data_IF_585251070086
#
_entry.id   IF_585251070086
#
_cell.length_a   1.000
_cell.length_b   1.000
_cell.length_c   1.000
_cell.angle_alpha   90.00
_cell.angle_beta   90.00
_cell.angle_gamma   90.00
#
_symmetry.space_group_name_H-M   'P 1'
#
loop_
_entity.id
_entity.type
_entity.pdbx_description
1 polymer ?
#
# COMPACT_ATOMS: atom_id res chain seq x y z
N UNK A 1 16.42 -22.33 5.05
CA UNK A 1 14.96 -22.06 5.79
C UNK A 1 14.22 -22.96 5.03
N UNK A 2 13.03 -24.09 5.44
CA UNK A 2 11.80 -24.62 4.80
C UNK A 2 11.07 -24.02 5.70
N UNK A 3 10.24 -22.87 4.71
CA UNK A 3 9.06 -21.89 5.17
C UNK A 3 8.16 -22.69 5.24
N UNK A 4 7.14 -23.58 6.57
CA UNK A 4 6.01 -24.15 6.32
C UNK A 4 4.87 -22.88 6.82
N UNK A 5 4.30 -22.84 5.39
CA UNK A 5 2.91 -22.34 5.77
C UNK A 5 2.25 -23.02 6.26
N UNK A 6 2.03 -22.19 7.45
CA UNK A 6 1.15 -22.84 8.47
C UNK A 6 -0.30 -22.53 8.23
N UNK A 7 -0.89 -23.55 7.00
CA UNK A 7 -2.47 -23.54 6.38
C UNK A 7 -3.90 -23.91 8.06
N UNK A 8 -3.15 -23.38 8.76
CA UNK A 8 -3.88 -23.57 10.11
C UNK A 8 -4.54 -22.47 10.72
N UNK A 9 -3.30 -22.09 9.94
CA UNK A 9 -4.26 -20.28 10.82
C UNK A 9 -5.91 -19.75 9.98
N UNK A 10 -6.26 -19.11 11.28
CA UNK A 10 -7.64 -18.07 10.84
C UNK A 10 -7.67 -17.26 10.41
N UNK A 11 -8.58 -17.05 9.30
CA UNK A 11 -8.34 -15.86 8.33
C UNK A 11 -8.58 -14.25 9.28
N UNK A 12 -8.89 -14.61 10.57
CA UNK A 12 -8.63 -13.65 12.11
C UNK A 12 -7.22 -13.50 11.87
N UNK A 13 -6.98 -14.93 12.22
CA UNK A 13 -5.40 -14.48 12.86
C UNK A 13 -4.35 -13.87 11.94
N UNK A 14 -4.45 -14.73 11.03
CA UNK A 14 -3.95 -14.00 9.34
C UNK A 14 -3.80 -12.15 9.44
N UNK A 15 -5.15 -12.20 9.57
CA UNK A 15 -5.54 -10.64 9.68
C UNK A 15 -5.04 -9.82 10.78
N UNK A 16 -4.86 -10.36 12.18
CA UNK A 16 -4.47 -9.55 12.85
C UNK A 16 -2.95 -9.42 13.01
N UNK A 17 -1.95 -10.33 12.38
CA UNK A 17 -0.58 -10.29 12.35
C UNK A 17 -0.02 -9.06 11.19
N UNK A 18 -1.54 -9.47 9.91
CA UNK A 18 -1.16 -8.03 8.77
C UNK A 18 -0.95 -7.28 9.55
N UNK A 19 -1.95 -6.60 10.24
CA UNK A 19 -2.05 -5.33 10.92
C UNK A 19 -1.65 -5.03 11.75
N UNK A 20 -0.92 -5.55 12.37
CA UNK A 20 0.58 -5.76 13.66
C UNK A 20 1.50 -5.27 12.85
N UNK A 21 1.58 -5.79 11.60
CA UNK A 21 2.74 -5.67 10.99
C UNK A 21 2.95 -4.30 10.34
N UNK A 22 1.62 -3.78 9.63
CA UNK A 22 1.71 -3.06 9.05
C UNK A 22 1.73 -1.81 10.09
N UNK A 23 0.94 -2.00 10.97
CA UNK A 23 0.50 -0.60 12.00
C UNK A 23 0.76 -0.37 13.12
N UNK A 24 2.43 -0.91 13.58
CA UNK A 24 2.71 -1.03 14.50
C UNK A 24 2.58 -0.36 15.99
N UNK A 25 2.27 0.78 15.50
CA UNK A 25 1.77 1.93 16.86
C UNK A 25 -0.19 1.86 17.06
N UNK A 26 -0.70 0.99 16.22
CA UNK A 26 -2.09 0.65 16.86
C UNK A 26 -2.48 -0.83 17.60
N UNK A 27 -1.10 -1.24 17.94
CA UNK A 27 -0.94 -2.38 19.00
C UNK A 27 0.40 -2.11 19.74
N UNK A 28 0.44 -0.98 20.29
CA UNK A 28 1.55 -0.99 21.32
C UNK A 28 3.25 -1.12 21.32
N UNK A 29 3.02 -1.20 19.68
CA UNK A 29 4.45 -1.84 19.33
C UNK A 29 5.58 -0.33 18.73
N UNK A 30 4.45 0.73 18.75
CA UNK A 30 5.18 1.77 18.64
C UNK A 30 4.99 2.98 19.42
N UNK A 31 5.44 4.14 19.91
CA UNK A 31 5.33 5.40 20.43
C UNK A 31 5.03 6.52 19.45
N UNK A 32 3.65 6.38 19.57
CA UNK A 32 2.95 7.08 18.15
C UNK A 32 2.75 8.67 18.13
N UNK A 33 2.81 8.98 19.95
CA UNK A 33 2.93 10.23 20.62
C UNK A 33 3.81 11.54 20.10
N UNK A 34 4.65 10.53 19.33
CA UNK A 34 5.90 11.62 18.83
C UNK A 34 5.64 12.49 17.63
N UNK A 35 4.19 12.12 16.93
CA UNK A 35 4.15 12.20 15.16
C UNK A 35 2.75 12.61 15.25
N UNK A 36 1.95 12.47 16.33
CA UNK A 36 0.58 12.89 15.84
C UNK A 36 0.55 14.41 15.86
N UNK A 37 -0.27 15.09 14.90
CA UNK A 37 -1.06 16.23 14.29
C UNK A 37 -1.77 16.46 16.01
N UNK A 38 -1.01 17.55 16.28
CA UNK A 38 -1.45 18.41 17.04
C UNK A 38 -0.61 18.87 18.92
N UNK A 39 0.71 18.16 18.57
CA UNK A 39 1.72 18.31 19.60
C UNK A 39 2.59 19.84 18.88
N UNK A 40 1.48 20.76 18.41
CA UNK A 40 2.68 22.19 18.62
C UNK A 40 3.74 22.48 17.55
N UNK A 41 4.04 21.31 16.32
CA UNK A 41 4.81 21.25 15.30
C UNK A 41 4.38 20.72 14.29
N UNK A 42 4.20 21.21 13.58
CA UNK A 42 3.76 20.89 12.34
C UNK A 42 4.68 19.92 11.68
N UNK A 43 4.60 19.59 10.81
CA UNK A 43 4.89 18.59 9.74
C UNK A 43 6.06 19.49 8.82
N UNK A 44 6.00 20.83 8.60
CA UNK A 44 6.75 21.64 7.98
C UNK A 44 8.11 22.16 9.27
N UNK A 45 7.34 22.24 10.74
CA UNK A 45 8.08 22.60 11.82
C UNK A 45 9.01 21.75 11.86
N UNK A 46 8.94 20.18 11.44
CA UNK A 46 10.19 19.15 11.59
C UNK A 46 11.05 19.51 10.40
N UNK A 47 10.61 19.87 9.51
CA UNK A 47 11.69 20.16 8.49
C UNK A 47 11.20 18.64 7.52
N UNK A 48 9.85 17.68 7.29
CA UNK A 48 9.57 17.10 6.50
C UNK A 48 9.31 16.80 4.93
N UNK A 49 8.99 18.37 5.04
CA UNK A 49 8.84 18.57 3.55
C UNK A 49 9.93 18.42 2.73
N UNK A 50 11.45 19.14 2.87
CA UNK A 50 12.45 18.71 2.41
C UNK A 50 13.09 17.39 2.27
N UNK A 51 12.65 16.91 3.21
CA UNK A 51 13.53 15.67 3.98
C UNK A 51 12.67 14.54 3.92
N UNK A 52 11.85 13.42 3.12
CA UNK A 52 11.07 12.50 3.28
C UNK A 52 12.03 11.43 3.73
N UNK A 53 13.24 11.25 3.91
CA UNK A 53 14.32 10.16 4.53
C UNK A 53 13.86 10.92 6.06
N UNK A 54 13.78 11.86 6.66
CA UNK A 54 14.30 12.41 8.01
C UNK A 54 12.81 11.79 8.95
N UNK A 55 11.96 11.81 7.79
CA UNK A 55 10.45 11.74 8.29
C UNK A 55 10.18 10.26 8.52
N UNK A 56 10.80 9.05 7.34
CA UNK A 56 10.85 7.29 7.59
C UNK A 56 11.94 7.37 8.59
N UNK A 57 12.81 7.69 8.16
CA UNK A 57 14.04 7.36 9.99
C UNK A 57 13.35 7.72 11.17
N UNK A 58 12.77 8.66 11.42
CA UNK A 58 11.86 9.11 12.71
C UNK A 58 10.59 8.22 12.72
N UNK A 59 10.05 8.19 12.08
CA UNK A 59 9.12 6.76 11.57
C UNK A 59 9.42 5.81 12.58
N UNK A 60 10.45 5.13 11.77
CA UNK A 60 10.93 4.05 12.05
C UNK A 60 11.59 3.74 13.80
N UNK A 61 11.87 4.88 14.49
CA UNK A 61 12.49 5.60 15.69
C UNK A 61 11.07 5.27 16.71
N UNK A 62 10.29 5.33 16.35
CA UNK A 62 8.91 5.44 17.27
C UNK A 62 8.67 3.95 17.62
N UNK A 63 9.19 2.86 16.92
CA UNK A 63 9.07 1.37 16.79
C UNK A 63 9.81 0.85 18.32
N UNK A 64 9.41 0.41 18.98
CA UNK A 64 10.46 -0.34 20.26
C UNK A 64 11.35 -1.83 20.16
N UNK A 65 12.09 -1.06 20.30
CA UNK A 65 13.59 -1.79 20.10
C UNK A 65 13.37 -3.77 20.13
N UNK A 66 12.50 -3.94 21.02
CA UNK A 66 12.31 -5.11 21.69
C UNK A 66 10.93 -5.13 21.66
N UNK A 67 10.07 -6.11 21.10
CA UNK A 67 8.85 -6.06 22.18
C UNK A 67 8.56 -7.63 23.00
N UNK A 68 7.01 -7.34 23.96
CA UNK A 68 7.16 -8.31 25.09
C UNK A 68 7.22 -9.66 24.50
N UNK A 69 7.77 -10.41 23.58
CA UNK A 69 7.65 -11.50 22.83
C UNK A 69 8.99 -12.38 22.76
N UNK A 70 9.59 -11.09 23.15
CA UNK A 70 12.07 -10.97 22.80
C UNK A 70 11.67 -10.74 21.31
N UNK A 71 10.97 -10.51 20.35
CA UNK A 71 11.40 -10.34 19.40
C UNK A 71 11.58 -9.07 18.83
N UNK A 72 13.05 -8.58 18.09
CA UNK A 72 13.84 -7.04 18.13
C UNK A 72 12.52 -6.48 16.66
N UNK A 73 12.97 -5.44 16.63
CA UNK A 73 12.75 -4.13 15.80
C UNK A 73 13.63 -4.61 14.51
N UNK A 74 14.54 -5.26 14.63
CA UNK A 74 15.55 -5.81 13.55
C UNK A 74 14.97 -7.13 12.79
N UNK A 75 14.74 -7.96 13.59
CA UNK A 75 14.15 -9.07 13.32
C UNK A 75 13.13 -9.70 12.46
N UNK A 76 12.11 -8.28 12.65
CA UNK A 76 10.62 -8.13 12.25
C UNK A 76 11.00 -7.18 10.84
N UNK A 77 11.54 -6.02 10.84
CA UNK A 77 11.43 -5.17 9.99
C UNK A 77 12.54 -4.91 9.47
N UNK A 78 14.43 -5.19 9.56
CA UNK A 78 15.32 -4.89 9.61
C UNK A 78 15.35 -4.05 7.89
N UNK A 79 16.25 -5.55 7.29
CA UNK A 79 15.81 -5.32 5.61
C UNK A 79 14.58 -5.54 5.10
N UNK A 80 13.71 -5.85 5.62
CA UNK A 80 12.55 -6.71 5.11
C UNK A 80 11.53 -5.80 5.11
N UNK A 81 11.45 -4.93 5.46
CA UNK A 81 10.39 -3.39 5.43
C UNK A 81 10.71 -2.43 5.78
N UNK A 82 10.00 -1.35 4.42
CA UNK A 82 10.36 0.18 4.84
C UNK A 82 8.88 0.87 5.04
N UNK A 83 9.63 2.03 5.67
CA UNK A 83 8.06 3.18 5.84
C UNK A 83 7.27 3.30 4.64
N UNK A 84 6.41 2.80 4.03
CA UNK A 84 5.48 3.09 2.62
C UNK A 84 4.42 3.98 2.89
N UNK A 85 4.08 4.96 1.94
CA UNK A 85 3.43 5.69 1.68
C UNK A 85 1.91 5.39 1.20
N UNK A 86 0.56 5.28 2.00
CA UNK A 86 -0.59 4.90 1.06
C UNK A 86 -0.50 6.12 -0.04
N UNK A 87 -0.27 7.36 -0.01
CA UNK A 87 -0.29 8.44 -1.27
C UNK A 87 0.85 8.90 -1.26
N UNK A 88 1.86 8.20 -2.75
CA UNK A 88 3.16 8.86 -2.52
C UNK A 88 3.07 10.58 -2.23
N UNK A 89 4.18 11.31 -1.94
CA UNK A 89 4.67 12.28 -2.07
C UNK A 89 4.79 13.28 -3.00
N UNK A 90 5.04 12.30 -4.05
CA UNK A 90 4.76 12.86 -5.86
C UNK A 90 3.51 12.81 -6.64
N UNK A 91 2.69 12.25 -5.63
CA UNK A 91 1.32 12.36 -6.00
C UNK A 91 0.68 13.51 -5.09
N UNK A 92 1.11 14.33 -4.31
CA UNK A 92 0.79 14.86 -3.62
C UNK A 92 0.45 14.72 -1.88
N UNK A 93 0.62 13.26 -1.71
CA UNK A 93 0.32 12.72 -0.04
C UNK A 93 1.56 13.23 0.63
N UNK A 94 0.91 13.26 1.26
CA UNK A 94 1.40 13.94 2.94
C UNK A 94 2.39 12.84 3.81
N UNK A 95 3.46 13.59 4.88
CA UNK A 95 4.70 13.18 5.67
C UNK A 95 4.06 12.76 6.53
N UNK A 96 2.79 12.28 7.38
CA UNK A 96 1.81 11.74 8.17
C UNK A 96 1.85 10.58 8.62
N UNK A 97 1.40 10.68 9.86
CA UNK A 97 1.12 9.30 10.38
C UNK A 97 0.24 8.19 10.05
N UNK A 98 -0.74 8.95 9.57
CA UNK A 98 -2.13 8.46 9.28
C UNK A 98 -1.99 8.10 7.29
N UNK A 99 -0.84 8.73 6.71
CA UNK A 99 -0.57 8.40 5.32
C UNK A 99 0.95 7.33 5.10
N UNK A 100 1.30 6.74 6.44
CA UNK A 100 2.64 6.45 5.97
C UNK A 100 1.72 4.63 7.08
N UNK A 101 2.65 3.39 6.33
CA UNK A 101 2.70 1.99 7.22
C UNK A 101 3.57 1.26 7.26
N UNK A 102 4.29 0.62 7.51
CA UNK A 102 5.24 -0.44 7.57
C UNK A 102 4.96 -1.11 6.20
N UNK A 103 6.01 -1.48 5.12
CA UNK A 103 5.28 -1.61 4.09
C UNK A 103 6.89 -3.17 3.50
N UNK A 104 5.86 -4.22 2.69
CA UNK A 104 7.36 -5.22 2.57
C UNK A 104 8.16 -4.14 1.47
N UNK A 105 9.63 -4.50 1.62
CA UNK A 105 10.61 -3.35 1.04
C UNK A 105 10.84 -3.82 -0.92
N UNK A 106 10.63 -5.04 -1.13
CA UNK A 106 10.51 -5.30 -2.33
C UNK A 106 9.14 -4.64 -3.16
N UNK A 107 8.09 -5.08 -2.12
CA UNK A 107 6.58 -4.45 -2.73
C UNK A 107 7.01 -2.96 -2.41
N UNK A 108 7.34 -1.79 -1.75
CA UNK A 108 7.49 -0.65 -1.64
C UNK A 108 8.29 -0.02 -3.04
N UNK A 109 9.22 -0.50 -3.25
CA UNK A 109 10.16 -0.17 -4.27
C UNK A 109 10.04 -0.78 -5.78
N UNK A 110 9.18 -1.46 -5.96
CA UNK A 110 8.36 -1.87 -6.93
C UNK A 110 7.86 -0.97 -7.25
N UNK A 111 6.54 -0.33 -6.20
CA UNK A 111 5.47 0.41 -6.81
C UNK A 111 5.68 1.69 -6.85
N UNK A 112 6.97 2.47 -6.19
CA UNK A 112 7.33 3.48 -5.84
C UNK A 112 5.85 4.54 -5.82
N UNK A 113 6.07 5.90 -6.54
CA UNK A 113 4.76 6.45 -6.69
C UNK A 113 3.67 6.38 -7.83
N UNK A 114 3.96 4.87 -8.55
CA UNK A 114 2.82 4.55 -9.81
C UNK A 114 1.97 3.99 -9.40
N UNK A 115 1.77 3.45 -8.06
CA UNK A 115 0.76 2.21 -7.66
C UNK A 115 0.51 2.48 -6.51
N UNK A 116 -0.04 4.37 -5.89
CA UNK A 116 -0.72 4.50 -4.50
C UNK A 116 -2.30 4.02 -4.71
N UNK A 117 -2.85 3.16 -5.63
CA UNK A 117 -4.34 2.60 -5.28
C UNK A 117 -3.69 1.12 -5.02
N UNK A 118 -2.81 0.40 -5.04
CA UNK A 118 -2.52 -1.08 -4.83
C UNK A 118 -2.08 -0.48 -2.97
N UNK A 119 -1.47 0.77 -2.84
CA UNK A 119 -0.96 0.55 -0.96
C UNK A 119 -2.41 0.68 -0.80
N UNK A 120 -3.47 1.88 -1.13
CA UNK A 120 -5.03 1.81 -0.67
C UNK A 120 -5.70 0.70 -0.80
N UNK A 121 -5.67 -0.22 -1.36
CA UNK A 121 -6.11 -1.43 -1.35
C UNK A 121 -5.83 -2.06 -0.45
N UNK A 122 -4.09 -2.00 -0.09
CA UNK A 122 -3.84 -2.95 0.90
C UNK A 122 -3.94 -2.43 2.20
N UNK A 123 -3.95 -1.25 2.60
CA UNK A 123 -4.17 -0.30 3.85
C UNK A 123 -5.86 -0.73 4.17
N UNK A 124 -6.77 -0.42 2.99
CA UNK A 124 -8.44 -0.87 2.95
C UNK A 124 -8.88 0.68 3.39
N UNK A 125 -10.27 0.95 2.84
CA UNK A 125 -10.70 1.66 3.61
C UNK A 125 -11.06 3.04 4.07
N UNK A 126 -10.78 2.51 5.18
CA UNK A 126 -10.71 3.55 7.01
C UNK A 126 -9.29 3.88 6.31
N UNK A 127 -8.37 3.91 6.26
CA UNK A 127 -6.98 4.08 6.07
C UNK A 127 -6.79 4.99 4.94
N UNK A 128 -7.24 4.68 4.12
CA UNK A 128 -6.74 5.43 2.75
C UNK A 128 -7.88 6.86 3.36
N UNK A 129 -9.28 6.60 4.14
CA UNK A 129 -10.02 7.61 4.05
C UNK A 129 -9.15 8.61 4.59
N UNK A 130 -8.85 8.15 5.82
CA UNK A 130 -7.80 8.93 6.76
C UNK A 130 -6.51 9.78 6.13
N UNK A 131 -5.84 8.72 5.48
CA UNK A 131 -4.65 8.90 4.47
C UNK A 131 -4.92 9.96 3.73
N UNK A 132 -6.15 10.30 2.88
CA UNK A 132 -6.37 11.41 1.52
C UNK A 132 -6.69 12.27 2.65
N UNK A 133 -7.76 12.34 3.53
CA UNK A 133 -7.85 13.85 4.25
C UNK A 133 -6.81 14.57 4.79
N UNK A 134 -5.21 13.96 5.41
CA UNK A 134 -4.13 14.59 5.72
C UNK A 134 -3.10 14.63 4.61
N UNK A 135 -3.19 14.37 3.52
CA UNK A 135 -3.09 14.65 2.32
C UNK A 135 -3.54 15.87 1.68
N UNK A 136 -4.74 16.16 1.62
CA UNK A 136 -5.42 17.21 1.35
C UNK A 136 -5.07 18.35 2.00
N UNK A 137 -5.19 18.17 3.31
CA UNK A 137 -4.67 19.04 4.61
C UNK A 137 -3.24 19.73 4.70
N UNK A 138 -2.27 18.85 4.24
CA UNK A 138 -1.01 18.89 4.65
C UNK A 138 -0.01 18.60 3.89
N UNK A 139 -0.54 18.25 2.82
CA UNK A 139 0.19 17.19 1.28
C UNK A 139 -0.61 18.13 0.23
N UNK A 140 -0.69 17.95 -1.02
CA UNK A 140 -0.82 18.66 -2.14
C UNK A 140 -1.52 17.70 -3.08
N UNK A 141 -2.54 16.89 -2.09
CA UNK A 141 -3.20 15.86 -3.10
C UNK A 141 -4.38 16.46 -3.64
N UNK A 142 -4.38 17.68 -3.24
CA UNK A 142 -5.63 18.56 -4.25
C UNK A 142 -5.77 18.92 -5.88
N UNK A 143 -4.11 18.96 -5.79
CA UNK A 143 -3.61 19.21 -6.82
C UNK A 143 -2.90 17.98 -7.96
N UNK A 144 -3.43 16.26 -7.31
CA UNK A 144 -2.69 15.75 -7.33
C UNK A 144 -3.52 14.60 -8.59
N UNK A 145 -3.02 13.31 -8.92
CA UNK A 145 -3.28 12.38 -9.26
C UNK A 145 -4.80 12.00 -8.55
N UNK A 146 -5.09 11.89 -7.76
CA UNK A 146 -6.04 11.68 -6.86
C UNK A 146 -6.82 12.54 -6.34
N UNK A 147 -6.72 13.67 -6.72
CA UNK A 147 -7.88 15.04 -6.23
C UNK A 147 -9.37 14.44 -6.58
N UNK A 148 -9.74 14.48 -7.46
CA UNK A 148 -10.93 14.23 -7.75
C UNK A 148 -11.36 12.52 -7.43
N UNK A 149 -10.95 11.95 -6.53
CA UNK A 149 -11.20 10.51 -6.82
C UNK A 149 -11.42 10.63 -5.26
N UNK A 150 -12.76 9.73 -4.89
CA UNK A 150 -13.18 9.19 -3.65
C UNK A 150 -12.06 8.07 -2.77
N UNK A 151 -11.84 8.24 -1.44
CA UNK A 151 -11.42 7.05 -1.47
C UNK A 151 -11.90 5.46 -1.40
N UNK A 152 -12.82 5.60 -1.60
CA UNK A 152 -13.22 4.22 -2.09
C UNK A 152 -13.10 3.80 -3.59
N UNK A 153 -13.22 5.10 -4.66
CA UNK A 153 -12.68 5.35 -5.99
C UNK A 153 -10.99 4.49 -6.04
N UNK A 154 -9.88 4.86 -5.26
CA UNK A 154 -8.93 4.88 -4.80
C UNK A 154 -8.87 3.45 -4.77
N UNK A 155 -9.38 2.85 -3.98
CA UNK A 155 -9.23 1.53 -3.11
C UNK A 155 -9.65 0.40 -4.52
N UNK A 156 -10.71 0.43 -4.61
CA UNK A 156 -11.56 -0.26 -5.57
C UNK A 156 -11.08 -0.39 -7.18
N UNK A 157 -9.87 0.70 -7.45
CA UNK A 157 -9.37 0.74 -8.63
C UNK A 157 -8.03 -0.12 -8.64
N UNK A 158 -7.45 0.08 -6.82
CA UNK A 158 -6.44 -1.01 -6.64
C UNK A 158 -6.48 -2.26 -6.77
N UNK A 159 -8.06 -2.64 -6.30
CA UNK A 159 -8.44 -3.96 -6.06
C UNK A 159 -8.41 -4.64 -7.64
N UNK A 160 -9.66 -3.76 -8.58
CA UNK A 160 -9.25 -3.86 -9.77
C UNK A 160 -8.00 -4.24 -10.61
N UNK A 161 -6.70 -3.23 -10.31
CA UNK A 161 -5.62 -3.88 -10.83
C UNK A 161 -4.92 -4.84 -10.51
N UNK A 162 -5.36 -5.39 -9.05
CA UNK A 162 -4.30 -6.68 -8.32
C UNK A 162 -5.14 -7.68 -8.99
N UNK A 163 -6.30 -7.71 -9.37
CA UNK A 163 -7.00 -8.86 -9.61
C UNK A 163 -6.90 -9.32 -10.90
N UNK A 164 -5.95 -8.60 -12.44
CA UNK A 164 -5.13 -8.86 -13.41
C UNK A 164 -4.27 -9.98 -12.80
N UNK A 165 -3.38 -9.51 -11.94
CA UNK A 165 -2.28 -10.70 -11.49
C UNK A 165 -2.36 -11.71 -10.36
N UNK A 166 -4.10 -11.88 -10.53
CA UNK A 166 -4.48 -13.16 -9.45
C UNK A 166 -4.45 -12.80 -7.95
N UNK A 167 -4.40 -11.30 -7.33
CA UNK A 167 -4.09 -11.01 -5.97
C UNK A 167 -5.66 -10.44 -5.86
N UNK A 168 -6.02 -10.56 -4.34
CA UNK A 168 -7.42 -10.34 -4.14
C UNK A 168 -6.87 -9.76 -2.28
N UNK A 169 -7.77 -8.64 -2.12
CA UNK A 169 -7.48 -7.95 -0.72
C UNK A 169 -8.64 -7.59 -0.39
N UNK A 170 -9.21 -7.76 1.10
CA UNK A 170 -10.33 -7.75 1.85
C UNK A 170 -10.82 -6.45 1.70
N UNK A 171 -11.96 -6.12 2.21
CA UNK A 171 -12.61 -4.68 2.88
C UNK A 171 -11.59 -3.78 3.42
N UNK A 172 -11.08 -4.28 4.58
CA UNK A 172 -10.36 -4.14 5.63
C UNK A 172 -8.94 -3.81 4.72
N UNK A 173 -8.55 -3.91 3.87
CA UNK A 173 -7.09 -4.42 3.02
C UNK A 173 -6.79 -5.72 3.45
N UNK A 174 -5.42 -6.09 3.70
CA UNK A 174 -4.76 -7.26 4.09
C UNK A 174 -4.75 -8.27 2.32
N UNK A 175 -4.42 -8.97 2.70
CA UNK A 175 -4.07 -10.01 1.53
C UNK A 175 -5.17 -11.04 1.76
N UNK A 176 -6.06 -11.31 1.18
CA UNK A 176 -6.80 -12.38 0.57
C UNK A 176 -6.76 -13.99 0.29
N UNK A 177 -6.29 -15.12 1.06
CA UNK A 177 -6.48 -16.13 1.02
C UNK A 177 -6.38 -17.34 -0.03
N UNK A 178 -8.29 -16.03 -0.36
CA UNK A 178 -8.80 -16.91 -1.31
C UNK A 178 -8.25 -16.78 -2.68
N UNK A 179 -7.35 -15.84 -2.88
CA UNK A 179 -7.05 -15.39 -4.02
C UNK A 179 -5.92 -16.18 -4.80
N UNK A 180 -6.01 -16.42 -6.10
CA UNK A 180 -5.19 -17.16 -6.53
C UNK A 180 -4.06 -17.03 -6.61
N UNK A 181 -3.03 -16.03 -6.59
CA UNK A 181 -1.68 -16.11 -6.17
C UNK A 181 -1.42 -17.21 -4.96
N UNK A 182 -2.23 -16.29 -3.90
CA UNK A 182 -2.37 -16.95 -2.80
C UNK A 182 -2.15 -18.47 -2.77
N UNK A 183 -3.21 -19.30 -3.32
CA UNK A 183 -3.51 -20.57 -3.61
C UNK A 183 -2.10 -21.47 -4.19
N UNK A 184 -1.78 -20.57 -5.19
CA UNK A 184 -0.75 -20.69 -6.37
C UNK A 184 0.80 -20.47 -5.64
N UNK A 185 1.24 -20.18 -4.09
CA UNK A 185 1.97 -19.70 -3.39
C UNK A 185 3.02 -19.17 -4.19
N UNK A 186 2.50 -18.23 -4.83
CA UNK A 186 2.86 -17.02 -5.75
C UNK A 186 3.23 -15.43 -4.83
N UNK A 187 2.44 -15.57 -3.77
CA UNK A 187 2.30 -14.65 -2.82
C UNK A 187 1.27 -15.33 -1.15
N UNK A 188 2.69 -14.35 -0.34
CA UNK A 188 1.62 -14.94 0.96
C UNK A 188 2.01 -14.13 2.09
N UNK A 189 1.68 -14.50 3.34
CA UNK A 189 2.11 -13.53 4.80
C UNK A 189 3.05 -15.04 5.49
N UNK A 190 3.88 -14.18 6.31
CA UNK A 190 4.91 -15.11 6.94
C UNK A 190 4.51 -14.93 8.65
N UNK A 191 4.86 -15.72 9.12
CA UNK A 191 4.75 -15.88 10.99
C UNK A 191 4.59 -14.30 11.68
N UNK A 192 5.48 -13.18 11.30
CA UNK A 192 5.53 -11.94 11.37
C UNK A 192 4.12 -11.17 10.98
N UNK A 193 3.66 -11.63 10.10
CA UNK A 193 2.67 -10.70 9.47
C UNK A 193 3.31 -9.81 8.23
N UNK A 194 4.61 -10.51 7.75
CA UNK A 194 5.11 -9.36 6.26
C UNK A 194 4.12 -10.10 5.30
N UNK A 195 3.96 -9.58 4.13
CA UNK A 195 3.72 -10.29 2.80
C UNK A 195 5.09 -10.43 2.22
N UNK A 196 5.04 -11.32 1.21
CA UNK A 196 6.02 -12.03 0.42
C UNK A 196 5.04 -11.71 -0.91
N UNK A 197 6.47 -11.83 -2.20
CA UNK A 197 6.04 -12.04 -3.52
C UNK A 197 5.35 -11.07 -4.37
N UNK A 198 4.79 -9.93 -3.74
CA UNK A 198 4.34 -8.73 -4.24
C UNK A 198 5.03 -8.20 -5.24
N UNK A 199 6.08 -8.53 -4.89
CA UNK A 199 6.94 -7.54 -5.81
C UNK A 199 7.05 -7.99 -7.36
N UNK A 200 7.19 -9.10 -7.65
CA UNK A 200 6.94 -9.78 -8.42
C UNK A 200 5.35 -9.90 -9.26
N UNK A 201 4.23 -9.72 -8.41
CA UNK A 201 3.14 -9.70 -8.68
C UNK A 201 3.00 -7.93 -9.60
N UNK A 202 3.55 -7.09 -9.02
CA UNK A 202 3.58 -5.75 -9.18
C UNK A 202 4.43 -5.22 -10.64
N UNK A 203 5.68 -6.31 -10.63
CA UNK A 203 5.97 -6.41 -11.73
C UNK A 203 5.45 -7.22 -12.91
N UNK A 204 4.79 -8.14 -12.63
CA UNK A 204 3.85 -8.19 -13.81
C UNK A 204 2.26 -7.58 -14.07
N UNK A 205 2.10 -6.79 -13.39
CA UNK A 205 1.21 -5.82 -13.49
C UNK A 205 1.84 -4.81 -14.78
N UNK A 206 2.79 -4.55 -14.61
CA UNK A 206 3.94 -3.42 -14.97
C UNK A 206 3.70 -4.00 -16.45
N UNK A 207 4.04 -5.28 -16.86
CA UNK A 207 4.47 -5.57 -17.99
C UNK A 207 2.92 -5.64 -18.96
N UNK A 208 2.17 -6.45 -17.97
CA UNK A 208 0.61 -6.09 -18.70
C UNK A 208 0.65 -4.87 -19.19
N UNK A 209 -0.10 -3.49 -17.80
CA UNK A 209 -0.08 -2.15 -18.59
C UNK A 209 0.89 -1.73 -19.81
N UNK A 210 1.90 -2.33 -20.00
CA UNK A 210 3.30 -1.96 -21.15
C UNK A 210 2.48 -2.35 -22.32
N UNK A 211 2.19 -4.09 -22.14
CA UNK A 211 1.24 -4.80 -23.66
C UNK A 211 0.33 -4.43 -24.14
N UNK A 212 -0.63 -3.72 -22.76
CA UNK A 212 -2.01 -3.04 -23.55
C UNK A 212 -1.70 -2.01 -24.56
N UNK A 213 -2.50 -1.99 -25.79
CA UNK A 213 -2.54 -0.74 -26.17
C UNK A 213 -2.76 0.18 -25.96
N UNK A 214 -2.29 0.92 -25.72
CA UNK A 214 -2.64 2.48 -25.04
C UNK A 214 -3.54 3.03 -25.50
N UNK A 215 -4.67 3.14 -25.47
CA UNK A 215 -6.33 3.37 -25.98
C UNK A 215 -5.65 4.11 -27.16
N UNK A 216 -5.37 4.71 -28.30
CA UNK A 216 -5.66 5.10 -28.82
C UNK A 216 -7.15 5.81 -29.14
N UNK A 217 -7.42 7.03 -28.97
CA UNK A 217 -8.71 7.72 -29.29
C UNK A 217 -9.33 7.49 -31.07
N UNK A 218 -8.68 6.21 -31.04
CA UNK A 218 -9.86 5.55 -32.36
C UNK A 218 -10.13 4.26 -32.11
N UNK A 219 -11.21 4.58 -31.02
CA UNK A 219 -12.53 3.61 -31.26
C UNK A 219 -13.19 3.84 -32.49
N UNK A 220 -13.11 5.46 -33.07
CA UNK A 220 -13.96 5.32 -34.44
C UNK A 220 -13.15 4.91 -35.38
N UNK A 221 -11.99 4.85 -35.52
CA UNK A 221 -11.04 3.48 -36.58
C UNK A 221 -11.85 2.44 -36.38
N UNK A 222 -11.67 1.80 -35.31
CA UNK A 222 -12.20 0.11 -34.94
C UNK A 222 -13.53 -0.17 -35.41
N UNK A 223 -14.57 0.66 -35.41
CA UNK A 223 -15.73 0.85 -35.45
C UNK A 223 -16.35 1.12 -37.06
N UNK A 224 -15.05 1.22 -37.91
CA UNK A 224 -14.89 1.88 -39.42
C UNK A 224 -14.36 0.87 -39.60
N UNK A 225 -13.49 0.19 -39.50
CA UNK A 225 -12.84 -1.35 -39.80
C UNK A 225 -13.77 -2.38 -39.59
N UNK A 226 -14.49 -2.64 -38.55
CA UNK A 226 -15.13 -3.72 -38.40
C UNK A 226 -16.64 -3.67 -39.56
N UNK A 227 -17.03 -2.35 -40.47
CA UNK A 227 -18.04 -2.42 -40.90
C UNK A 227 -19.61 -1.96 -40.70
N UNK A 228 -19.62 -1.88 -39.58
CA UNK A 228 -21.19 -2.10 -38.41
C UNK A 228 -21.55 -0.75 -38.71
N UNK A 229 -20.47 0.09 -39.43
CA UNK A 229 -21.06 1.91 -39.93
C UNK A 229 -22.83 1.44 -40.89
N UNK A 230 -23.90 0.78 -40.36
CA UNK A 230 -25.10 0.62 -41.28
C UNK A 230 -26.09 1.73 -41.03
N UNK A 231 -26.34 3.07 -41.82
CA UNK A 231 -27.12 3.18 -42.48
C UNK A 231 -27.68 4.14 -41.57
N UNK A 232 -28.20 5.76 -42.54
CA UNK A 232 -29.01 6.83 -42.32
C UNK A 232 -30.32 6.40 -41.59
#
# INVERSE_FOLDING_TARGET
>A
MSFVLRDLDSDEELDQRQNAHKFPWEVGNARSEWFEAGAGTTWEKKGYRDNPEKFRKDVRRTIVNQRADGRTREDLYGNKSDVGHIFADTNGGSNTIGNVYMQPAGMNRAMRGDYDEINAAFVGHPRTEKAMKESREYGNLGGGRWDQWTSEAVVDHGKEKLKKVGVLTKKGGELDKRCAAYKNKQVGVDADGHVWGMETKIQELRLIEKTLPKKTDDLAEYFSTMGLGGRK
#
